data_IF_419831870765
#
_entry.id   IF_419831870765
#
_cell.length_a   1.000
_cell.length_b   1.000
_cell.length_c   1.000
_cell.angle_alpha   90.00
_cell.angle_beta   90.00
_cell.angle_gamma   90.00
#
_symmetry.space_group_name_H-M   'P 1'
#
loop_
_entity.id
_entity.type
_entity.pdbx_description
1 polymer ?
#
# COMPACT_ATOMS: atom_id res chain seq x y z
N UNK A 1 -16.79 8.52 1.08
CA UNK A 1 -14.77 8.47 0.42
C UNK A 1 -14.17 9.37 1.31
N UNK A 2 -13.91 8.55 1.99
CA UNK A 2 -12.49 8.11 2.71
C UNK A 2 -11.40 8.40 2.21
N UNK A 3 -10.70 9.37 2.00
CA UNK A 3 -9.94 9.63 0.61
C UNK A 3 -8.63 9.54 1.22
N UNK A 4 -8.05 8.98 2.20
CA UNK A 4 -6.82 8.92 2.88
C UNK A 4 -5.91 7.81 1.86
N UNK A 5 -4.69 8.42 2.08
CA UNK A 5 -3.66 7.79 1.44
C UNK A 5 -3.14 6.52 2.19
N UNK A 6 -2.86 5.21 2.01
CA UNK A 6 -2.26 3.97 2.69
C UNK A 6 -0.53 4.11 1.69
N UNK A 7 0.52 4.09 2.58
CA UNK A 7 1.45 2.71 2.74
C UNK A 7 1.47 1.62 2.89
N UNK A 8 1.28 0.48 1.46
CA UNK A 8 1.45 -0.78 2.59
C UNK A 8 2.50 -1.33 2.15
N UNK A 9 3.07 -1.81 3.30
CA UNK A 9 4.34 -2.12 3.41
C UNK A 9 4.56 -3.76 3.48
N UNK A 10 5.21 -4.61 2.72
CA UNK A 10 5.13 -6.37 2.61
C UNK A 10 6.27 -6.92 1.80
N UNK A 11 6.75 -7.96 2.58
CA UNK A 11 7.82 -8.32 1.17
C UNK A 11 7.13 -9.84 0.48
N UNK A 12 6.22 -10.39 1.14
CA UNK A 12 5.37 -11.53 -0.11
C UNK A 12 4.76 -10.51 -0.86
N UNK A 13 4.91 -10.47 -1.76
CA UNK A 13 4.08 -10.03 -3.60
C UNK A 13 2.33 -10.33 -3.40
N UNK A 14 2.19 -12.02 -3.03
CA UNK A 14 1.04 -12.03 -3.14
C UNK A 14 0.07 -11.63 -2.21
N UNK A 15 0.48 -11.94 -1.17
CA UNK A 15 -0.28 -10.90 0.49
C UNK A 15 -0.13 -9.18 0.36
N UNK A 16 0.88 -8.55 -0.25
CA UNK A 16 0.50 -7.19 -0.44
C UNK A 16 -0.47 -6.74 -1.69
N UNK A 17 -0.50 -7.68 -2.78
CA UNK A 17 -0.99 -7.23 -3.94
C UNK A 17 -2.96 -7.90 -3.64
N UNK A 18 -3.00 -8.60 -2.74
CA UNK A 18 -4.74 -8.85 -2.50
C UNK A 18 -4.97 -8.12 -1.31
N UNK A 19 -3.93 -7.11 -0.38
CA UNK A 19 -4.18 -6.22 0.61
C UNK A 19 -4.49 -5.19 -0.44
N UNK A 20 -3.84 -4.74 -1.44
CA UNK A 20 -3.70 -3.54 -2.28
C UNK A 20 -5.39 -3.66 -3.04
N UNK A 21 -5.08 -4.96 -3.81
CA UNK A 21 -6.34 -4.47 -4.63
C UNK A 21 -7.78 -4.99 -4.35
N UNK A 22 -7.92 -5.69 -3.85
CA UNK A 22 -9.29 -6.78 -3.32
C UNK A 22 -9.55 -6.17 -1.90
N UNK A 23 -8.06 -5.69 -0.91
CA UNK A 23 -9.13 -4.93 0.23
C UNK A 23 -9.63 -3.96 0.22
N UNK A 24 -7.98 -2.83 0.24
CA UNK A 24 -8.23 -1.54 0.55
C UNK A 24 -8.71 0.02 -1.10
N UNK A 25 -8.11 -0.90 -1.50
CA UNK A 25 -8.82 -0.27 -3.25
C UNK A 25 -10.02 -0.08 -2.83
N UNK A 26 -10.81 -1.47 -3.42
CA UNK A 26 -12.18 -1.53 -3.34
C UNK A 26 -12.99 -1.07 -2.23
N UNK A 27 -11.95 -0.74 -0.68
CA UNK A 27 -12.91 0.18 0.27
C UNK A 27 -12.33 1.66 0.15
N UNK A 28 -12.31 2.01 -1.05
CA UNK A 28 -11.99 3.23 -1.36
C UNK A 28 -10.98 4.22 -1.01
N UNK A 29 -9.57 3.67 -0.69
CA UNK A 29 -8.39 4.19 -0.36
C UNK A 29 -7.57 4.27 -1.61
N UNK A 30 -6.47 5.29 -1.67
CA UNK A 30 -5.74 5.55 -2.53
C UNK A 30 -4.15 4.72 -1.98
N UNK A 31 -3.84 3.75 -2.39
CA UNK A 31 -2.58 2.62 -1.93
C UNK A 31 -1.48 2.97 -2.77
N UNK A 32 -0.44 3.05 -2.13
CA UNK A 32 0.76 3.23 -2.50
C UNK A 32 1.59 1.63 -1.71
N UNK A 33 1.89 0.84 -2.81
CA UNK A 33 2.96 -0.20 -1.95
C UNK A 33 4.45 -0.49 -2.14
N UNK A 34 4.77 -0.25 -0.97
CA UNK A 34 6.52 -1.19 -1.12
C UNK A 34 6.71 -2.33 -0.81
N UNK A 35 7.49 -3.23 -1.43
CA UNK A 35 8.39 -4.77 -1.07
C UNK A 35 9.00 -4.50 -0.15
N UNK A 36 9.95 -3.49 0.21
CA UNK A 36 11.00 -3.30 1.07
C UNK A 36 11.41 -1.96 1.94
N UNK A 37 11.51 -1.83 3.22
CA UNK A 37 11.44 -0.66 4.00
C UNK A 37 12.42 0.50 3.50
N UNK A 38 13.34 0.36 2.87
CA UNK A 38 14.51 1.53 1.98
C UNK A 38 13.36 1.82 1.22
N UNK A 39 12.59 1.31 0.36
CA UNK A 39 11.29 2.15 -0.86
C UNK A 39 10.44 2.25 0.04
N UNK A 40 9.69 1.61 0.91
CA UNK A 40 8.93 2.50 1.93
C UNK A 40 9.09 4.27 2.43
N UNK A 41 10.36 3.83 2.59
CA UNK A 41 10.83 5.00 3.67
C UNK A 41 10.93 6.29 2.89
N UNK A 42 11.57 5.88 1.67
CA UNK A 42 11.62 6.88 0.66
C UNK A 42 10.03 7.59 0.46
N UNK A 43 9.19 6.65 -0.14
CA UNK A 43 7.91 6.68 0.00
C UNK A 43 6.59 7.60 0.29
N UNK A 44 7.44 7.37 2.21
CA UNK A 44 7.14 7.81 3.51
C UNK A 44 6.98 9.79 3.57
N UNK A 45 8.28 9.81 3.11
CA UNK A 45 8.90 10.67 2.38
C UNK A 45 8.61 12.00 1.68
N UNK A 46 7.81 12.11 0.84
CA UNK A 46 6.89 12.31 -0.49
C UNK A 46 5.67 12.44 0.03
#
# INVERSE_FOLDING_TARGET
>A
MSGERILLVDDAREVRDFLADVVLRPAGYSVVTANDGETALRLAQE
#
